data_IF_735197305960
#
_entry.id   IF_735197305960
#
_cell.length_a   1.000
_cell.length_b   1.000
_cell.length_c   1.000
_cell.angle_alpha   90.00
_cell.angle_beta   90.00
_cell.angle_gamma   90.00
#
_symmetry.space_group_name_H-M   'P 1'
#
loop_
_entity.id
_entity.type
_entity.pdbx_description
1 polymer ?
#
# COMPACT_ATOMS: atom_id res chain seq x y z
N UNK A 1 22.28 20.27 6.05
CA UNK A 1 21.38 20.04 6.90
C UNK A 1 20.85 18.74 5.95
N UNK A 2 20.53 17.64 6.80
CA UNK A 2 20.51 16.14 6.37
C UNK A 2 18.71 16.46 5.72
N UNK A 3 19.19 15.90 4.33
CA UNK A 3 17.88 15.66 3.60
C UNK A 3 17.25 14.71 3.88
N UNK A 4 15.41 14.46 4.02
CA UNK A 4 15.19 13.72 4.69
C UNK A 4 14.93 12.95 3.43
N UNK A 5 15.06 11.14 3.62
CA UNK A 5 14.70 10.46 2.21
C UNK A 5 13.16 10.27 1.81
N UNK A 6 12.94 10.89 1.11
CA UNK A 6 11.30 10.84 0.84
C UNK A 6 11.01 9.45 0.26
N UNK A 7 9.93 8.80 0.99
CA UNK A 7 9.34 7.55 0.71
C UNK A 7 8.03 7.77 -0.35
N UNK A 8 7.85 7.16 -1.05
CA UNK A 8 6.80 6.83 -1.99
C UNK A 8 6.17 5.34 -2.25
N UNK A 9 5.38 5.12 -1.35
CA UNK A 9 4.26 3.87 -1.63
C UNK A 9 3.12 4.45 -2.10
N UNK A 10 2.47 3.57 -3.35
CA UNK A 10 1.69 3.73 -4.16
C UNK A 10 0.46 2.14 -3.56
N UNK A 11 -0.23 2.37 -3.43
CA UNK A 11 -1.42 1.32 -3.63
C UNK A 11 -2.56 1.47 -4.58
N UNK A 12 -2.84 0.71 -5.41
CA UNK A 12 -3.55 0.00 -6.71
C UNK A 12 -4.42 -0.86 -5.98
N UNK A 13 -5.70 -0.30 -6.10
CA UNK A 13 -7.68 -1.24 -5.93
C UNK A 13 -7.58 -1.92 -7.28
N UNK A 14 -7.88 -2.60 -7.57
CA UNK A 14 -8.69 -3.19 -9.10
C UNK A 14 -9.45 -4.12 -8.29
N UNK A 15 -11.00 -3.75 -8.37
CA UNK A 15 -12.04 -4.22 -8.52
C UNK A 15 -12.55 -4.80 -9.50
N UNK A 16 -12.89 -5.84 -9.59
CA UNK A 16 -13.99 -6.94 -10.35
C UNK A 16 -15.71 -6.98 -9.57
N UNK A 17 -16.32 -7.09 -10.15
CA UNK A 17 -17.52 -7.43 -9.70
C UNK A 17 -18.39 -8.27 -10.82
N UNK A 18 -18.55 -9.21 -10.14
CA UNK A 18 -19.22 -10.63 -10.97
C UNK A 18 -20.60 -10.44 -9.88
N UNK A 19 -21.64 -11.03 -10.71
CA UNK A 19 -22.66 -11.12 -10.06
C UNK A 19 -23.06 -11.34 -8.56
N UNK A 20 -22.19 -12.53 -8.54
CA UNK A 20 -22.26 -13.63 -7.20
C UNK A 20 -20.81 -13.15 -6.57
N UNK A 21 -20.28 -12.59 -6.80
CA UNK A 21 -19.10 -12.63 -5.87
C UNK A 21 -18.02 -11.14 -6.19
N UNK A 22 -17.21 -10.95 -5.57
CA UNK A 22 -16.47 -9.70 -5.51
C UNK A 22 -14.92 -10.07 -5.46
N UNK A 23 -14.05 -9.84 -6.05
CA UNK A 23 -12.39 -9.67 -6.50
C UNK A 23 -11.82 -8.64 -6.52
N UNK A 24 -11.09 -8.33 -4.97
CA UNK A 24 -10.51 -7.07 -4.92
C UNK A 24 -8.90 -7.49 -4.75
N UNK A 25 -8.16 -6.68 -5.89
CA UNK A 25 -6.25 -6.64 -5.81
C UNK A 25 -5.81 -5.87 -5.33
N UNK A 26 -5.67 -5.76 -4.40
CA UNK A 26 -4.20 -4.52 -4.25
C UNK A 26 -3.21 -5.05 -4.09
N UNK A 27 -2.60 -3.88 -4.66
CA UNK A 27 -1.09 -4.16 -5.66
C UNK A 27 -0.44 -2.83 -5.01
N UNK A 28 0.64 -3.01 -4.07
CA UNK A 28 1.25 -2.23 -3.61
C UNK A 28 3.03 -2.02 -3.63
N UNK A 29 3.42 -0.29 -4.28
CA UNK A 29 4.63 -0.52 -4.91
C UNK A 29 5.30 0.14 -3.71
N UNK A 30 6.75 -0.08 -3.79
CA UNK A 30 7.19 1.01 -2.81
C UNK A 30 8.29 1.61 -3.39
N UNK A 31 8.89 2.82 -3.70
CA UNK A 31 10.07 3.42 -4.30
C UNK A 31 10.66 4.19 -3.20
N UNK A 32 12.21 3.84 -2.81
CA UNK A 32 12.72 4.55 -2.14
C UNK A 32 13.70 5.51 -3.16
N UNK A 33 13.38 6.63 -2.81
CA UNK A 33 14.23 8.25 -3.87
C UNK A 33 15.54 7.72 -3.59
N UNK A 34 16.19 7.08 -3.11
CA UNK A 34 18.19 6.56 -2.99
C UNK A 34 17.87 6.42 -4.21
N UNK A 35 18.31 6.61 -4.98
CA UNK A 35 18.55 5.97 -5.90
C UNK A 35 18.90 5.49 -6.35
N UNK A 36 19.06 4.36 -6.25
CA UNK A 36 19.96 3.42 -7.20
C UNK A 36 19.26 2.34 -7.42
N UNK A 37 19.41 1.39 -7.83
CA UNK A 37 18.51 0.08 -8.18
C UNK A 37 17.69 0.19 -7.58
N UNK A 38 16.93 -0.11 -7.78
CA UNK A 38 15.67 -0.36 -7.39
C UNK A 38 14.81 -1.56 -7.47
N UNK A 39 15.25 -2.27 -6.62
CA UNK A 39 14.35 -3.68 -7.05
C UNK A 39 12.72 -3.39 -6.09
N UNK A 40 12.19 -3.39 -6.99
CA UNK A 40 10.38 -2.85 -6.16
C UNK A 40 9.83 -3.91 -6.79
N UNK A 41 9.76 -4.98 -5.36
CA UNK A 41 8.87 -6.21 -5.46
C UNK A 41 7.22 -5.77 -5.12
N UNK A 42 6.52 -5.15 -6.50
CA UNK A 42 5.45 -5.42 -5.54
C UNK A 42 4.72 -6.55 -4.81
N UNK A 43 3.94 -5.82 -4.12
CA UNK A 43 3.17 -7.03 -3.36
C UNK A 43 1.67 -6.93 -3.89
N UNK A 44 0.95 -8.42 -4.26
CA UNK A 44 -0.27 -8.68 -4.46
C UNK A 44 -1.06 -8.72 -3.21
N UNK A 45 -2.12 -8.35 -3.38
CA UNK A 45 -2.79 -8.94 -2.33
C UNK A 45 -4.68 -9.57 -3.03
N UNK A 46 -5.08 -10.35 -2.52
CA UNK A 46 -6.34 -10.49 -3.07
C UNK A 46 -7.44 -10.74 -1.80
N UNK A 47 -8.65 -10.13 -2.23
CA UNK A 47 -9.95 -10.29 -1.24
C UNK A 47 -11.04 -10.52 -1.72
N UNK A 48 -11.62 -11.04 -0.99
CA UNK A 48 -13.20 -11.48 -1.88
C UNK A 48 -14.06 -10.53 -0.70
N UNK A 49 -13.65 -9.96 0.36
CA UNK A 49 -14.91 -9.34 1.30
C UNK A 49 -14.23 -7.74 1.29
N UNK A 50 -14.94 -7.23 1.21
CA UNK A 50 -14.24 -5.57 1.49
C UNK A 50 -14.37 -4.87 2.42
N UNK A 51 -14.58 -5.67 3.63
CA UNK A 51 -13.93 -5.35 4.64
C UNK A 51 -12.29 -5.40 5.10
N UNK A 52 -12.58 -6.68 4.58
CA UNK A 52 -10.89 -7.20 4.73
C UNK A 52 -9.97 -5.96 3.84
N UNK A 53 -10.50 -5.72 2.70
CA UNK A 53 -9.74 -4.90 2.03
C UNK A 53 -9.46 -3.68 2.36
N UNK A 54 -10.78 -2.94 3.13
CA UNK A 54 -10.59 -2.02 3.63
C UNK A 54 -9.76 -2.13 4.83
N UNK A 55 -9.45 -3.01 5.64
CA UNK A 55 -8.80 -3.22 6.77
C UNK A 55 -7.13 -3.14 6.31
N UNK A 56 -6.87 -3.68 4.82
CA UNK A 56 -5.79 -4.01 3.97
C UNK A 56 -4.83 -2.55 4.31
N UNK A 57 -6.32 -1.82 3.56
CA UNK A 57 -5.73 -0.38 3.27
C UNK A 57 -5.49 0.38 4.72
N UNK A 58 -6.17 0.94 5.27
CA UNK A 58 -6.17 1.19 6.39
C UNK A 58 -4.59 1.00 7.16
N UNK A 59 -4.30 -0.47 7.18
CA UNK A 59 -2.98 -1.05 7.87
C UNK A 59 -1.62 -0.21 6.68
N UNK A 60 -1.85 -0.05 5.79
CA UNK A 60 -1.07 0.38 4.33
C UNK A 60 -0.89 1.49 5.01
N UNK A 61 -1.96 2.35 5.06
CA UNK A 61 -1.49 3.85 5.53
C UNK A 61 -0.83 3.89 6.75
N UNK A 62 -1.51 3.42 7.99
CA UNK A 62 -0.80 3.18 9.35
C UNK A 62 0.38 3.11 9.77
N UNK A 63 1.00 1.99 8.49
CA UNK A 63 2.31 1.77 8.18
C UNK A 63 2.84 3.15 7.98
N UNK A 64 2.78 3.98 7.51
CA UNK A 64 3.07 5.20 6.86
C UNK A 64 3.36 6.26 7.91
N UNK A 65 2.34 6.14 8.89
CA UNK A 65 2.56 7.20 9.53
C UNK A 65 3.79 7.67 10.59
N UNK A 66 4.49 8.97 10.98
CA UNK A 66 5.64 8.96 11.50
C UNK A 66 5.18 9.13 12.89
N UNK A 67 6.27 8.33 13.14
CA UNK A 67 6.19 7.90 14.81
C UNK A 67 6.52 8.96 15.62
N UNK A 68 5.43 9.90 15.71
CA UNK A 68 5.70 10.99 16.10
C UNK A 68 5.19 10.79 17.72
N UNK A 69 5.22 11.35 18.89
CA UNK A 69 5.08 10.96 19.96
C UNK A 69 3.84 11.45 20.18
N UNK A 70 3.03 10.71 20.72
CA UNK A 70 1.60 10.68 21.08
C UNK A 70 1.05 12.19 21.26
N UNK A 71 0.64 12.80 21.03
CA UNK A 71 0.12 14.03 21.71
C UNK A 71 -1.16 14.29 22.77
#
# INVERSE_FOLDING_TARGET
MPKRARQTSVCILRIEAEPDRLLITMTIEQSLSQGAAIASHPKILHFAQPEAAIDAVADFIRSHQPHGPPS
#
